data_IF_982667365378
#
_entry.id   IF_982667365378
#
_cell.length_a   1.000
_cell.length_b   1.000
_cell.length_c   1.000
_cell.angle_alpha   90.00
_cell.angle_beta   90.00
_cell.angle_gamma   90.00
#
_symmetry.space_group_name_H-M   'P 1'
#
loop_
_entity.id
_entity.type
_entity.pdbx_description
1 polymer ?
#
# COMPACT_ATOMS: atom_id res chain seq x y z
N UNK A 1 -14.19 9.94 12.78
CA UNK A 1 -12.98 10.48 11.35
C UNK A 1 -13.81 10.47 10.20
N UNK A 2 -13.30 11.40 9.42
CA UNK A 2 -13.98 11.41 7.86
C UNK A 2 -12.87 10.19 7.51
N UNK A 3 -13.98 8.87 6.74
CA UNK A 3 -12.47 8.39 5.99
C UNK A 3 -11.83 8.53 4.73
N UNK A 4 -10.24 8.57 4.76
CA UNK A 4 -9.75 9.45 3.37
C UNK A 4 -9.92 8.13 2.26
N UNK A 5 -10.20 8.62 1.08
CA UNK A 5 -10.15 7.46 0.08
C UNK A 5 -8.61 7.95 -0.77
N UNK A 6 -8.29 6.71 -1.36
CA UNK A 6 -6.67 6.76 -1.86
C UNK A 6 -7.40 6.22 -3.48
N UNK A 7 -7.86 6.37 -4.23
CA UNK A 7 -7.73 5.58 -5.55
C UNK A 7 -6.38 5.15 -5.91
N UNK A 8 -6.70 3.62 -6.81
CA UNK A 8 -5.11 3.15 -7.45
C UNK A 8 -5.29 3.84 -8.55
N UNK A 9 -3.78 3.98 -8.87
CA UNK A 9 -3.82 4.33 -10.42
C UNK A 9 -3.28 3.15 -11.30
N UNK A 10 -4.08 1.98 -10.26
CA UNK A 10 -3.82 0.62 -11.09
C UNK A 10 -5.06 0.54 -12.68
N UNK A 11 -6.05 1.13 -11.87
CA UNK A 11 -7.32 1.45 -12.43
C UNK A 11 -7.29 2.59 -13.41
N UNK A 12 -6.00 3.39 -13.62
CA UNK A 12 -6.47 4.29 -14.86
C UNK A 12 -6.07 4.00 -16.17
N UNK A 13 -6.24 4.97 -17.31
CA UNK A 13 -5.88 4.68 -18.21
C UNK A 13 -4.39 4.96 -18.50
N UNK A 14 -4.04 4.17 -18.80
CA UNK A 14 -1.97 4.32 -19.50
C UNK A 14 -1.74 4.84 -20.23
N UNK A 15 -2.94 4.87 -20.95
CA UNK A 15 -2.31 5.86 -22.30
C UNK A 15 -2.81 7.34 -21.82
N UNK A 16 -3.16 8.05 -20.89
CA UNK A 16 -3.46 8.93 -20.55
C UNK A 16 -3.59 9.39 -18.78
N UNK A 17 -2.61 8.71 -18.55
CA UNK A 17 -2.42 8.75 -17.13
C UNK A 17 -2.35 9.60 -16.44
N UNK A 18 -2.14 10.84 -17.05
CA UNK A 18 -1.73 11.90 -16.62
C UNK A 18 -3.06 13.00 -16.32
N UNK A 19 -3.69 12.96 -17.42
CA UNK A 19 -4.75 13.02 -17.08
C UNK A 19 -6.03 12.41 -16.23
N UNK A 20 -5.75 11.15 -15.73
CA UNK A 20 -6.38 10.78 -14.32
C UNK A 20 -5.84 10.89 -13.19
N UNK A 21 -4.64 11.49 -13.02
CA UNK A 21 -3.97 11.77 -11.90
C UNK A 21 -4.22 13.71 -11.70
N UNK A 22 -4.51 14.11 -12.90
CA UNK A 22 -5.40 15.72 -12.60
C UNK A 22 -6.72 15.31 -12.09
N UNK A 23 -7.19 14.80 -12.37
CA UNK A 23 -8.80 14.19 -11.93
C UNK A 23 -9.09 13.87 -10.59
N UNK A 24 -7.66 12.89 -10.30
CA UNK A 24 -7.27 12.85 -8.88
C UNK A 24 -7.25 13.84 -8.05
N UNK A 25 -6.28 14.60 -8.39
CA UNK A 25 -5.75 15.81 -8.06
C UNK A 25 -7.28 16.69 -7.52
N UNK A 26 -8.14 16.86 -8.45
CA UNK A 26 -9.23 17.71 -8.11
C UNK A 26 -10.62 17.18 -7.76
N UNK A 27 -10.52 16.06 -7.13
CA UNK A 27 -11.29 15.35 -6.41
C UNK A 27 -11.37 15.01 -5.18
N UNK A 28 -12.19 14.64 -4.39
CA UNK A 28 -12.19 14.66 -2.87
C UNK A 28 -11.38 13.40 -2.23
N UNK A 29 -10.33 12.61 -3.27
CA UNK A 29 -9.88 11.60 -2.67
C UNK A 29 -8.38 12.63 -1.90
N UNK A 30 -8.36 12.08 -0.51
CA UNK A 30 -7.39 12.10 0.26
C UNK A 30 -5.55 11.89 -0.69
N UNK A 31 -5.55 10.67 -0.81
CA UNK A 31 -4.31 10.12 -1.31
C UNK A 31 -4.50 9.85 -2.84
N UNK A 32 -3.26 9.17 -3.30
CA UNK A 32 -3.09 8.68 -4.70
C UNK A 32 -2.27 7.25 -4.11
N UNK A 33 -3.14 6.11 -4.70
CA UNK A 33 -2.55 4.94 -4.08
C UNK A 33 -1.67 4.47 -5.43
N UNK A 34 -0.59 3.66 -5.54
CA UNK A 34 0.09 3.13 -5.89
C UNK A 34 0.39 1.72 -5.91
N UNK A 35 -0.03 0.91 -6.98
CA UNK A 35 0.21 -0.65 -6.63
C UNK A 35 1.56 -0.84 -7.43
N UNK A 36 2.77 -1.53 -7.08
CA UNK A 36 3.73 -1.75 -7.46
C UNK A 36 3.55 -3.24 -7.76
N UNK A 37 3.98 -3.97 -8.79
CA UNK A 37 4.13 -5.68 -9.23
C UNK A 37 5.19 -5.70 -9.58
N UNK A 38 6.09 -6.99 -9.11
CA UNK A 38 7.19 -7.43 -9.60
C UNK A 38 6.89 -9.21 -10.65
N UNK A 39 5.91 -9.43 -10.87
CA UNK A 39 5.39 -10.84 -11.64
C UNK A 39 6.24 -12.04 -10.90
N UNK A 40 6.90 -11.98 -9.27
CA UNK A 40 6.92 -12.80 -8.84
C UNK A 40 5.95 -13.40 -7.41
N UNK A 41 6.01 -11.68 -6.61
CA UNK A 41 5.07 -11.94 -5.38
C UNK A 41 3.92 -12.26 -5.72
N UNK A 42 3.24 -11.36 -6.31
CA UNK A 42 2.28 -11.59 -7.43
C UNK A 42 2.15 -12.01 -8.98
N UNK A 43 1.28 -12.65 -9.76
CA UNK A 43 1.61 -12.88 -10.75
C UNK A 43 1.20 -12.02 -12.25
N UNK A 44 1.64 -10.54 -11.74
CA UNK A 44 1.32 -9.41 -12.56
C UNK A 44 2.41 -8.71 -12.46
N UNK A 45 2.98 -7.96 -13.53
CA UNK A 45 3.78 -7.20 -13.61
C UNK A 45 2.96 -5.42 -13.75
N UNK A 46 2.81 -4.64 -13.31
CA UNK A 46 2.11 -3.20 -13.25
C UNK A 46 3.12 -2.56 -13.98
N UNK A 47 4.00 -1.21 -12.89
CA UNK A 47 4.50 -0.57 -13.80
C UNK A 47 5.58 -0.29 -12.73
N UNK A 48 7.00 0.38 -13.00
CA UNK A 48 8.22 0.66 -12.66
C UNK A 48 8.02 2.11 -12.09
N UNK A 49 9.37 2.32 -11.43
CA UNK A 49 10.05 3.49 -10.89
C UNK A 49 10.23 4.58 -11.94
N UNK A 50 10.30 4.62 -13.29
CA UNK A 50 10.37 5.18 -14.68
C UNK A 50 9.01 5.98 -14.63
N UNK A 51 8.31 5.18 -14.71
CA UNK A 51 6.91 6.02 -14.76
C UNK A 51 6.12 6.61 -13.68
N UNK A 52 6.65 6.36 -12.29
CA UNK A 52 6.24 6.72 -11.19
C UNK A 52 6.61 7.87 -10.97
N UNK A 53 8.18 8.56 -11.28
CA UNK A 53 8.87 9.65 -11.41
C UNK A 53 7.85 10.92 -12.23
N UNK A 54 6.93 10.84 -13.23
CA UNK A 54 6.01 11.35 -13.73
C UNK A 54 4.59 11.38 -12.98
N UNK A 55 4.44 10.25 -12.41
CA UNK A 55 3.23 10.31 -11.58
C UNK A 55 3.28 11.22 -10.31
N UNK A 56 4.69 11.12 -9.27
CA UNK A 56 5.14 11.93 -8.84
C UNK A 56 5.18 13.38 -8.88
N UNK A 57 5.50 14.09 -9.77
CA UNK A 57 5.29 15.31 -10.21
C UNK A 57 4.29 15.91 -10.73
N UNK A 58 3.16 15.09 -11.12
CA UNK A 58 1.71 15.32 -11.19
C UNK A 58 0.65 15.30 -10.29
N UNK A 59 1.05 14.67 -9.08
CA UNK A 59 0.01 14.27 -8.04
C UNK A 59 0.46 15.15 -7.08
N UNK A 60 -1.02 15.95 -6.61
CA UNK A 60 -0.47 17.29 -5.61
C UNK A 60 -0.74 16.49 -4.13
N UNK A 61 -1.46 15.53 -4.23
CA UNK A 61 -1.57 14.06 -3.18
C UNK A 61 -0.67 13.14 -2.75
N UNK A 62 -0.69 13.29 -1.27
CA UNK A 62 0.21 12.26 -0.77
C UNK A 62 0.01 11.18 -1.50
N UNK A 63 1.39 10.33 -1.52
CA UNK A 63 1.88 9.12 -2.05
C UNK A 63 1.42 8.50 -1.16
N UNK A 64 0.83 6.75 -1.34
CA UNK A 64 0.61 5.55 -0.66
C UNK A 64 0.93 4.91 -1.64
N UNK A 65 2.10 4.09 -1.39
CA UNK A 65 3.06 3.11 -2.09
C UNK A 65 2.77 1.41 -1.69
N UNK A 66 1.75 0.85 -2.12
CA UNK A 66 1.90 -0.17 -2.40
C UNK A 66 3.34 -1.67 -2.68
N UNK A 67 3.29 -2.21 -2.61
CA UNK A 67 4.80 -2.93 -2.74
C UNK A 67 3.93 -4.57 -3.05
N UNK A 68 3.87 -5.10 -3.51
CA UNK A 68 3.24 -6.61 -4.35
C UNK A 68 4.44 -7.14 -4.94
N UNK A 69 5.94 -6.72 -3.90
CA UNK A 69 7.06 -7.23 -4.82
C UNK A 69 7.62 -8.34 -3.70
N UNK A 70 8.78 -8.64 -4.15
CA UNK A 70 9.82 -9.73 -3.09
C UNK A 70 10.97 -8.57 -2.67
N UNK A 71 10.94 -9.25 -1.29
CA UNK A 71 12.13 -7.43 -0.65
C UNK A 71 12.09 -6.70 -1.26
N UNK A 72 10.96 -6.22 -0.89
CA UNK A 72 10.77 -4.74 -0.57
C UNK A 72 11.51 -3.73 -0.03
N UNK A 73 12.11 -4.01 0.77
CA UNK A 73 13.08 -2.93 1.45
C UNK A 73 14.56 -2.76 0.57
N UNK A 74 14.86 -3.78 -0.46
CA UNK A 74 15.65 -2.69 -1.28
C UNK A 74 15.39 -1.82 -2.09
N UNK A 75 13.98 -1.39 -1.84
CA UNK A 75 13.24 -0.17 -2.62
C UNK A 75 12.63 0.75 -2.15
N UNK A 76 13.39 0.65 -0.81
CA UNK A 76 12.94 1.88 0.49
C UNK A 76 14.11 3.32 -0.11
N UNK A 77 14.83 3.04 -0.90
CA UNK A 77 15.64 4.37 -0.93
C UNK A 77 14.52 4.96 -2.46
N UNK A 78 14.43 4.50 -3.09
CA UNK A 78 13.31 4.61 -4.45
C UNK A 78 11.83 5.48 -4.53
N UNK A 79 11.35 4.52 -3.60
CA UNK A 79 10.29 5.05 -3.04
C UNK A 79 10.15 6.07 -1.80
N UNK A 80 11.15 6.35 -1.45
CA UNK A 80 11.18 7.82 -0.94
C UNK A 80 12.08 8.94 -2.09
N UNK A 81 12.66 8.58 -2.60
CA UNK A 81 12.82 9.50 -4.08
C UNK A 81 11.43 9.81 -4.74
N UNK A 82 10.83 8.80 -4.90
CA UNK A 82 9.24 9.81 -4.93
C UNK A 82 8.68 10.70 -4.43
N UNK A 83 9.12 10.85 -3.19
CA UNK A 83 8.11 11.38 -2.26
C UNK A 83 6.97 10.84 -1.62
N UNK A 84 7.06 9.67 -1.74
CA UNK A 84 6.14 8.96 -0.53
C UNK A 84 6.00 8.99 0.16
N UNK A 85 4.18 9.60 0.93
CA UNK A 85 4.30 9.61 2.11
C UNK A 85 4.01 8.39 3.24
N UNK A 86 3.37 7.38 2.61
CA UNK A 86 3.82 5.72 2.96
C UNK A 86 4.22 4.90 2.14
N UNK A 87 4.88 3.92 2.67
CA UNK A 87 5.39 2.73 2.07
C UNK A 87 4.75 1.67 2.63
N UNK A 88 3.90 1.00 1.64
CA UNK A 88 3.31 -0.39 2.32
C UNK A 88 3.82 -1.47 1.94
N UNK A 89 4.16 -2.57 2.30
CA UNK A 89 4.78 -3.70 2.02
C UNK A 89 4.29 -4.98 2.75
N UNK A 90 4.08 -6.11 2.04
CA UNK A 90 2.94 -7.55 2.55
C UNK A 90 3.91 -7.89 3.61
N UNK A 91 3.09 -8.65 4.69
CA UNK A 91 3.60 -8.92 5.88
C UNK A 91 4.36 -10.58 5.10
N UNK A 92 3.68 -11.13 4.47
CA UNK A 92 4.13 -12.30 3.78
C UNK A 92 5.90 -12.03 2.51
N UNK A 93 5.70 -10.61 2.56
CA UNK A 93 6.44 -10.46 1.49
C UNK A 93 8.52 -10.58 2.25
N UNK A 94 7.96 -10.29 3.86
CA UNK A 94 8.87 -9.34 4.53
C UNK A 94 9.82 -10.31 5.71
N UNK A 95 10.39 -11.71 5.71
CA UNK A 95 10.79 -12.35 7.20
C UNK A 95 11.20 -11.86 7.86
N UNK A 96 11.46 -10.04 7.77
CA UNK A 96 12.13 -9.54 8.81
C UNK A 96 11.53 -8.87 9.43
N UNK A 97 9.86 -8.43 9.35
CA UNK A 97 9.17 -7.04 9.45
C UNK A 97 9.68 -5.52 10.07
N UNK A 98 10.17 -6.14 11.00
CA UNK A 98 9.86 -5.72 12.35
C UNK A 98 11.09 -4.77 11.36
N UNK A 99 12.27 -5.21 11.43
CA UNK A 99 13.26 -4.19 10.59
C UNK A 99 13.09 -3.63 9.54
N UNK A 100 12.05 -3.78 8.56
CA UNK A 100 11.94 -3.66 7.39
C UNK A 100 10.91 -1.85 7.70
N UNK A 101 10.33 -2.22 8.47
CA UNK A 101 9.18 -1.20 9.08
C UNK A 101 10.17 -0.38 9.96
N UNK A 102 11.17 -0.15 10.82
CA UNK A 102 12.14 0.31 11.19
C UNK A 102 12.70 1.12 9.97
N UNK A 103 13.20 0.58 9.02
CA UNK A 103 13.79 1.36 8.04
C UNK A 103 12.71 1.87 7.33
N UNK A 104 11.99 1.75 6.79
CA UNK A 104 11.24 2.98 6.16
C UNK A 104 10.56 4.24 7.02
N UNK A 105 10.57 4.18 8.11
CA UNK A 105 10.35 5.20 8.91
C UNK A 105 12.17 5.92 9.41
N UNK A 106 13.22 5.56 9.48
CA UNK A 106 14.42 6.09 9.27
C UNK A 106 14.61 6.76 8.03
N UNK A 107 13.85 6.24 7.05
CA UNK A 107 13.69 6.70 5.55
C UNK A 107 11.99 8.07 5.74
N UNK A 108 12.27 8.38 6.63
CA UNK A 108 10.76 9.78 6.74
C UNK A 108 9.70 8.96 6.23
N UNK A 109 9.06 8.13 5.94
CA UNK A 109 8.17 7.72 5.50
C UNK A 109 7.60 6.69 6.41
N UNK A 110 5.43 6.90 6.77
CA UNK A 110 5.05 6.31 7.12
C UNK A 110 4.83 4.79 6.99
N UNK A 111 5.29 3.55 7.73
CA UNK A 111 5.41 2.55 7.65
C UNK A 111 3.96 2.06 7.37
N UNK A 112 3.26 0.97 6.73
CA UNK A 112 2.47 0.28 6.40
C UNK A 112 2.52 -1.15 5.78
N UNK A 113 1.36 -2.09 6.64
CA UNK A 113 1.88 -3.41 6.56
C UNK A 113 0.46 -3.72 5.83
N UNK A 114 0.78 -4.55 4.65
CA UNK A 114 -0.93 -5.30 3.87
C UNK A 114 -0.43 -6.84 4.33
N UNK A 115 -1.92 -7.49 4.97
CA UNK A 115 -2.01 -9.09 4.98
C UNK A 115 -2.71 -9.14 3.85
N UNK A 116 -2.30 -10.34 3.17
CA UNK A 116 -3.48 -11.25 2.26
C UNK A 116 -4.15 -11.94 3.08
N UNK A 117 -5.67 -12.14 1.87
CA UNK A 117 -7.12 -12.68 2.33
C UNK A 117 -6.75 -13.58 3.35
N UNK A 118 -5.66 -15.28 3.41
CA UNK A 118 -5.37 -15.72 4.17
C UNK A 118 -4.67 -15.66 5.02
N UNK A 119 -3.82 -14.43 5.72
CA UNK A 119 -3.13 -14.00 6.68
C UNK A 119 -4.03 -13.87 7.86
N UNK A 120 -3.80 -14.29 9.12
CA UNK A 120 -4.31 -13.78 10.12
C UNK A 120 -4.42 -12.65 10.67
N UNK A 121 -5.47 -11.62 11.15
CA UNK A 121 -5.15 -10.27 11.69
C UNK A 121 -3.87 -10.47 13.35
N UNK A 122 -4.00 -11.80 13.71
CA UNK A 122 -3.28 -11.77 14.85
C UNK A 122 -1.75 -12.29 14.80
N UNK A 123 -1.53 -12.40 13.08
CA UNK A 123 -0.13 -12.29 13.07
C UNK A 123 0.72 -10.66 12.99
N UNK A 124 -0.43 -9.64 13.11
CA UNK A 124 -0.08 -8.44 13.39
C UNK A 124 0.52 -7.58 14.61
N UNK A 125 0.00 -8.58 15.88
CA UNK A 125 -0.21 -8.19 16.98
C UNK A 125 1.16 -7.63 17.83
N UNK A 126 2.39 -8.75 17.48
CA UNK A 126 3.62 -8.03 17.89
C UNK A 126 4.20 -6.65 17.07
N UNK A 127 3.63 -6.02 16.21
CA UNK A 127 3.73 -4.85 15.26
C UNK A 127 2.93 -4.01 15.06
N UNK A 128 2.05 -4.30 15.44
CA UNK A 128 0.98 -3.09 15.28
C UNK A 128 0.92 -1.55 15.93
N UNK A 129 1.63 -1.55 16.97
CA UNK A 129 2.19 -0.67 17.10
C UNK A 129 3.17 0.30 17.10
N UNK A 130 4.00 -0.38 15.59
CA UNK A 130 5.03 0.03 14.72
C UNK A 130 4.83 0.81 13.50
N UNK A 131 2.94 0.68 13.43
CA UNK A 131 2.96 0.94 11.83
C UNK A 131 2.19 1.99 12.12
N UNK A 132 2.12 2.68 11.12
CA UNK A 132 1.12 3.62 10.78
C UNK A 132 -0.32 3.07 10.41
N UNK A 133 -0.45 2.38 9.31
CA UNK A 133 -1.48 1.57 8.78
C UNK A 133 -1.23 0.48 8.64
N UNK A 134 -2.14 -0.61 8.88
CA UNK A 134 -2.60 -1.75 8.31
C UNK A 134 -3.88 -1.94 7.04
N UNK A 135 -3.24 -2.56 5.33
CA UNK A 135 -4.40 -2.86 4.87
C UNK A 135 -4.46 -4.29 4.59
N UNK A 136 -5.90 -4.42 4.83
CA UNK A 136 -6.26 -5.33 5.08
C UNK A 136 -7.21 -5.62 3.33
N UNK A 137 -6.30 -7.58 2.51
CA UNK A 137 -6.69 -7.21 0.96
C UNK A 137 -7.82 -7.93 1.48
N UNK A 138 -8.76 -6.99 0.65
CA UNK A 138 -9.96 -7.81 0.28
C UNK A 138 -10.28 -8.54 -1.08
N UNK A 139 -9.34 -9.13 -2.23
CA UNK A 139 -9.05 -9.89 -3.13
C UNK A 139 -7.71 -10.10 -2.67
N UNK A 140 -7.28 -10.93 -3.59
CA UNK A 140 -6.37 -11.49 -4.05
C UNK A 140 -5.05 -10.66 -4.59
N UNK A 141 -4.24 -10.36 -4.06
CA UNK A 141 -2.82 -9.16 -4.64
C UNK A 141 -2.82 -9.78 -6.20
N UNK A 142 -2.40 -8.89 -7.21
CA UNK A 142 -2.30 -9.10 -8.62
C UNK A 142 -2.43 -8.40 -9.58
N UNK A 143 -3.99 -8.43 -9.35
CA UNK A 143 -5.40 -8.13 -10.24
C UNK A 143 -6.32 -6.92 -9.60
N UNK A 144 -6.54 -5.70 -10.72
CA UNK A 144 -7.89 -4.89 -10.11
C UNK A 144 -9.13 -5.51 -10.70
N UNK A 145 -10.42 -5.38 -10.38
CA UNK A 145 -11.79 -6.00 -11.03
C UNK A 145 -12.16 -6.90 -10.07
N UNK A 146 -11.42 -7.73 -9.12
CA UNK A 146 -11.94 -8.81 -8.47
C UNK A 146 -13.19 -8.58 -7.73
N UNK A 147 -13.36 -9.78 -7.27
CA UNK A 147 -14.98 -9.63 -6.60
C UNK A 147 -14.44 -9.84 -4.93
N UNK A 148 -15.03 -9.15 -4.54
CA UNK A 148 -14.86 -8.86 -2.82
C UNK A 148 -15.10 -9.56 -2.02
N UNK A 149 -13.92 -10.14 -1.01
CA UNK A 149 -13.78 -11.33 -0.51
C UNK A 149 -14.75 -10.91 1.05
N UNK A 150 -15.63 -11.16 1.55
CA UNK A 150 -16.51 -10.98 2.50
C UNK A 150 -16.14 -10.84 3.90
N UNK A 151 -15.23 -12.06 3.92
CA UNK A 151 -14.60 -12.40 5.26
C UNK A 151 -13.67 -11.34 5.85
N UNK A 152 -13.13 -10.15 4.68
CA UNK A 152 -12.51 -9.03 4.91
C UNK A 152 -13.25 -8.56 5.93
N UNK A 153 -14.11 -8.12 5.78
CA UNK A 153 -15.14 -7.34 7.12
C UNK A 153 -14.49 -7.70 8.60
N UNK A 154 -14.78 -9.60 8.75
CA UNK A 154 -14.17 -9.13 9.99
C UNK A 154 -13.09 -9.65 10.31
N UNK A 155 -11.77 -9.54 9.49
CA UNK A 155 -10.94 -9.28 9.80
C UNK A 155 -10.77 -7.51 10.13
N UNK A 156 -11.50 -6.70 9.39
CA UNK A 156 -11.33 -5.15 9.64
C UNK A 156 -11.98 -5.34 11.13
N UNK A 157 -13.03 -5.77 11.72
CA UNK A 157 -13.63 -5.80 13.11
C UNK A 157 -12.30 -6.40 14.12
N UNK A 158 -11.72 -7.56 13.45
CA UNK A 158 -10.86 -8.15 14.53
C UNK A 158 -9.54 -6.86 14.95
N UNK A 159 -9.18 -6.63 13.45
CA UNK A 159 -8.00 -5.51 13.48
C UNK A 159 -8.43 -4.41 14.39
N UNK A 160 -9.58 -3.61 14.25
CA UNK A 160 -9.51 -2.89 15.05
C UNK A 160 -9.72 -3.26 16.54
N UNK A 161 -10.15 -4.28 17.10
CA UNK A 161 -10.00 -4.62 18.25
C UNK A 161 -8.74 -4.77 18.91
N UNK A 162 -7.90 -5.54 18.04
CA UNK A 162 -6.68 -5.43 17.99
C UNK A 162 -5.96 -4.37 18.69
N UNK A 163 -6.30 -3.24 17.29
CA UNK A 163 -5.42 -1.78 18.11
C UNK A 163 -6.33 -1.11 18.93
N UNK A 164 -7.39 -1.73 19.69
CA UNK A 164 -8.44 -0.88 20.84
C UNK A 164 -7.49 -1.32 22.24
N UNK A 165 -6.94 -2.51 22.00
CA UNK A 165 -6.47 -3.35 22.97
C UNK A 165 -4.72 -2.81 23.33
N UNK A 166 -4.33 -3.04 22.53
CA UNK A 166 -2.56 -3.08 22.09
C UNK A 166 -2.24 -1.40 22.38
N UNK A 167 -3.72 0.00 21.95
CA UNK A 167 -2.98 1.02 21.47
C UNK A 167 -3.59 2.09 22.88
#
# INVERSE_FOLDING_TARGET
MKPIISPSILSANFAYLANDIEMINGSEAGWVHIDIMDGVFVPNISFGFPVLKYVAKLAEKPLDVHLMIVQPEKFIPEVKALGARIMNVHYEACPHLHRVVQQIREAGMLPAVTINPATPVAMLRDIINDVYMVLVMSVNPGFGGQKFIEHTIDKVRELRELITVTG
#
